data_IF_121730449416
#
_entry.id   IF_121730449416
#
_cell.length_a   1.000
_cell.length_b   1.000
_cell.length_c   1.000
_cell.angle_alpha   90.00
_cell.angle_beta   90.00
_cell.angle_gamma   90.00
#
_symmetry.space_group_name_H-M   'P 1'
#
loop_
_entity.id
_entity.type
_entity.pdbx_description
1 polymer ?
#
# COMPACT_ATOMS: atom_id res chain seq x y z
N UNK A 1 22.80 -52.51 -19.74
CA UNK A 1 22.47 -51.83 -19.83
C UNK A 1 21.61 -51.38 -19.91
N UNK A 2 20.81 -50.92 -19.68
CA UNK A 2 19.89 -50.23 -19.77
C UNK A 2 19.43 -49.78 -18.76
N UNK A 3 18.84 -49.33 -18.51
CA UNK A 3 18.54 -48.94 -16.78
C UNK A 3 19.13 -47.44 -16.87
N UNK A 4 19.39 -47.21 -17.23
CA UNK A 4 19.62 -45.70 -17.15
C UNK A 4 18.89 -44.55 -17.40
N UNK A 5 17.96 -44.45 -17.84
CA UNK A 5 16.93 -43.69 -17.54
C UNK A 5 16.46 -43.74 -16.59
N UNK A 6 15.63 -43.20 -16.54
CA UNK A 6 14.80 -43.09 -15.55
C UNK A 6 15.09 -41.88 -14.70
N UNK A 7 16.02 -41.40 -14.48
CA UNK A 7 16.35 -40.10 -13.70
C UNK A 7 15.80 -38.91 -13.91
N UNK A 8 15.68 -38.80 -15.03
CA UNK A 8 16.02 -37.42 -15.35
C UNK A 8 14.61 -37.05 -15.39
N UNK A 9 13.46 -37.25 -15.12
CA UNK A 9 12.63 -36.72 -15.33
C UNK A 9 12.21 -36.03 -13.72
N UNK A 10 12.39 -36.52 -12.79
CA UNK A 10 12.42 -35.67 -12.03
C UNK A 10 12.76 -34.06 -11.91
N UNK A 11 13.74 -33.91 -12.69
CA UNK A 11 14.04 -32.96 -12.50
C UNK A 11 12.96 -32.09 -12.83
N UNK A 12 12.16 -31.47 -13.82
CA UNK A 12 11.66 -30.64 -14.61
C UNK A 12 10.46 -30.47 -13.68
N UNK A 13 9.92 -31.16 -12.85
CA UNK A 13 8.85 -31.06 -12.13
C UNK A 13 9.11 -29.55 -10.81
N UNK A 14 10.18 -29.75 -10.54
CA UNK A 14 10.42 -29.21 -9.48
C UNK A 14 10.60 -27.62 -9.90
N UNK A 15 11.08 -27.16 -10.71
CA UNK A 15 10.84 -25.96 -11.25
C UNK A 15 9.56 -25.73 -11.68
N UNK A 16 8.82 -26.01 -11.90
CA UNK A 16 7.36 -24.95 -12.10
C UNK A 16 6.92 -24.67 -10.94
N UNK A 17 7.09 -25.64 -9.87
CA UNK A 17 6.24 -25.24 -8.53
C UNK A 17 6.36 -23.48 -8.25
N UNK A 18 8.41 -23.55 -8.60
CA UNK A 18 8.70 -22.06 -7.79
C UNK A 18 7.81 -20.94 -8.72
N UNK A 19 7.69 -21.15 -9.52
CA UNK A 19 7.25 -20.10 -10.82
C UNK A 19 5.94 -19.24 -10.32
N UNK A 20 5.13 -20.23 -9.54
CA UNK A 20 3.73 -19.23 -9.52
C UNK A 20 3.75 -18.50 -8.15
N UNK A 21 4.86 -18.37 -7.15
CA UNK A 21 4.90 -17.66 -5.81
C UNK A 21 5.20 -16.13 -6.22
N UNK A 22 5.71 -16.26 -7.46
CA UNK A 22 6.04 -14.28 -7.58
C UNK A 22 4.82 -13.77 -7.31
N UNK A 23 4.01 -14.26 -8.30
CA UNK A 23 2.56 -13.60 -8.28
C UNK A 23 1.81 -13.31 -7.41
N UNK A 24 1.95 -13.31 -6.05
CA UNK A 24 1.36 -13.35 -5.31
C UNK A 24 1.27 -12.36 -4.79
N UNK A 25 0.38 -11.32 -4.20
CA UNK A 25 0.45 -10.11 -3.58
C UNK A 25 -0.13 -10.24 -2.47
N UNK A 26 0.61 -9.50 -1.47
CA UNK A 26 0.22 -9.85 0.07
C UNK A 26 -1.14 -8.90 0.87
N UNK A 27 -1.54 -9.41 1.11
CA UNK A 27 -2.79 -9.14 1.84
C UNK A 27 -2.55 -8.24 2.97
N UNK A 28 -2.68 -7.21 2.97
CA UNK A 28 -2.91 -6.09 3.88
C UNK A 28 -4.13 -5.90 4.72
N UNK A 29 -3.82 -5.32 5.86
CA UNK A 29 -4.90 -5.47 6.85
C UNK A 29 -5.48 -3.52 6.24
N UNK A 30 -6.64 -3.41 6.57
CA UNK A 30 -7.56 -1.90 6.20
C UNK A 30 -6.71 -0.89 7.27
N UNK A 31 -6.85 0.45 7.48
CA UNK A 31 -6.09 1.48 7.91
C UNK A 31 -6.68 1.41 9.63
N UNK A 32 -5.92 0.64 10.40
CA UNK A 32 -6.37 0.42 11.96
C UNK A 32 -5.69 1.48 12.95
N UNK A 33 -6.37 1.24 14.57
CA UNK A 33 -5.57 2.24 15.28
C UNK A 33 -4.57 1.49 15.62
N UNK A 34 -3.40 2.20 16.17
CA UNK A 34 -1.86 1.62 16.67
C UNK A 34 -1.47 2.44 16.99
N UNK A 35 -1.55 2.83 18.26
CA UNK A 35 -0.39 3.49 19.26
C UNK A 35 -0.88 5.00 19.15
N UNK A 36 -2.46 5.19 19.24
CA UNK A 36 -2.74 6.14 19.34
C UNK A 36 -2.98 7.14 18.16
N UNK A 37 -2.91 6.29 17.04
CA UNK A 37 -2.98 6.84 15.36
C UNK A 37 -3.56 5.47 14.54
N UNK A 38 -3.49 6.30 13.68
CA UNK A 38 -4.12 5.61 11.98
C UNK A 38 -3.06 4.57 11.34
N UNK A 39 -2.67 3.23 11.43
CA UNK A 39 -1.36 2.77 10.65
C UNK A 39 -2.01 2.65 9.34
N UNK A 40 -1.70 2.98 8.08
CA UNK A 40 -2.24 2.74 6.88
C UNK A 40 -1.08 1.84 6.44
N UNK A 41 -1.67 1.08 5.23
CA UNK A 41 -0.26 0.25 4.83
C UNK A 41 -0.77 0.07 3.25
N UNK A 42 0.39 0.01 2.13
CA UNK A 42 -0.37 0.01 0.88
C UNK A 42 1.17 -0.67 0.20
N UNK A 43 0.55 -1.40 -0.56
CA UNK A 43 1.59 -2.37 -1.30
C UNK A 43 2.22 -1.33 -2.73
N UNK A 44 3.62 -1.46 -2.99
CA UNK A 44 3.38 -0.91 -4.44
C UNK A 44 5.15 -1.21 -4.17
N UNK A 45 5.76 -2.15 -5.15
CA UNK A 45 6.67 -2.76 -4.77
C UNK A 45 7.83 -2.06 -5.51
N UNK A 46 7.29 -1.28 -6.82
CA UNK A 46 8.03 -0.75 -8.06
C UNK A 46 8.40 0.65 -7.56
N UNK A 47 7.74 1.16 -6.25
CA UNK A 47 7.68 2.53 -6.23
C UNK A 47 8.84 3.32 -6.03
N UNK A 48 8.90 4.32 -6.40
CA UNK A 48 10.05 5.26 -5.33
C UNK A 48 9.68 6.06 -4.50
N UNK A 49 8.42 6.76 -4.24
CA UNK A 49 7.80 7.14 -3.54
C UNK A 49 6.33 7.05 -3.31
N UNK A 50 5.99 6.84 -1.93
CA UNK A 50 4.32 6.60 -2.02
C UNK A 50 4.19 7.56 -0.69
N UNK A 51 2.95 8.29 -1.17
CA UNK A 51 2.26 9.34 -0.50
C UNK A 51 0.81 9.10 0.20
N UNK A 52 0.46 9.09 1.45
CA UNK A 52 -1.13 9.18 1.52
C UNK A 52 -1.34 10.65 1.43
N UNK A 53 -2.57 10.68 0.55
CA UNK A 53 -3.51 12.16 0.38
C UNK A 53 -4.82 12.20 1.12
N UNK A 54 -4.84 12.90 1.83
CA UNK A 54 -6.45 13.00 2.62
C UNK A 54 -6.62 14.31 2.81
N UNK A 55 -7.94 14.01 3.38
CA UNK A 55 -8.45 15.59 3.30
C UNK A 55 -8.62 16.33 5.04
N UNK A 56 -7.56 15.52 6.26
CA UNK A 56 -7.24 16.03 7.05
C UNK A 56 -6.20 17.70 7.04
N UNK A 57 -6.38 17.93 8.34
CA UNK A 57 -5.52 19.78 7.80
C UNK A 57 -4.44 19.65 7.52
N UNK A 58 -3.33 18.98 8.34
CA UNK A 58 -1.82 18.86 8.17
C UNK A 58 -1.36 18.36 6.41
N UNK A 59 -2.18 17.63 5.91
CA UNK A 59 -2.01 17.04 4.68
C UNK A 59 -3.11 17.69 3.63
N UNK A 60 -4.16 18.05 3.48
CA UNK A 60 -5.37 18.59 2.65
C UNK A 60 -4.82 18.34 1.37
N UNK A 61 -5.00 17.61 0.79
CA UNK A 61 -4.57 16.72 -0.39
C UNK A 61 -3.48 16.84 -1.33
N UNK A 62 -2.56 17.01 -0.34
CA UNK A 62 -1.15 17.13 -0.25
C UNK A 62 -0.72 18.19 -0.34
N UNK A 63 -1.70 19.69 -0.65
CA UNK A 63 -1.70 20.67 -0.36
C UNK A 63 -0.98 21.09 0.80
N UNK A 64 -0.91 20.56 2.14
CA UNK A 64 -0.94 21.18 3.31
C UNK A 64 0.75 21.73 3.76
N UNK A 65 1.16 21.79 4.54
CA UNK A 65 2.19 22.28 4.81
C UNK A 65 3.02 21.36 5.42
N UNK A 66 4.09 21.17 4.73
CA UNK A 66 5.38 20.06 5.70
C UNK A 66 6.28 20.74 7.01
N UNK A 67 6.14 19.86 7.86
CA UNK A 67 6.41 19.81 9.04
C UNK A 67 8.38 20.50 8.98
N UNK A 68 8.52 19.26 8.36
CA UNK A 68 10.29 19.58 8.14
C UNK A 68 10.46 19.73 6.93
N UNK A 69 11.75 20.81 6.86
CA UNK A 69 12.22 20.67 5.39
C UNK A 69 12.82 19.91 4.85
N UNK A 70 12.40 19.23 3.38
CA UNK A 70 13.35 17.90 2.83
C UNK A 70 11.66 16.95 2.85
N UNK A 71 10.66 17.22 3.53
CA UNK A 71 10.31 15.71 3.83
C UNK A 71 8.90 16.01 2.41
N UNK A 72 8.34 15.17 2.22
CA UNK A 72 7.18 15.26 1.51
C UNK A 72 5.99 14.78 2.57
N UNK A 73 4.96 15.76 1.97
CA UNK A 73 3.40 15.73 2.58
C UNK A 73 3.06 14.19 2.87
N UNK A 74 2.70 13.45 4.19
CA UNK A 74 1.94 12.22 3.92
C UNK A 74 3.01 11.02 3.74
N UNK A 75 4.63 11.65 3.85
CA UNK A 75 5.15 10.23 2.81
C UNK A 75 5.39 8.98 3.55
N UNK A 76 4.91 8.02 2.76
CA UNK A 76 5.10 6.43 3.69
C UNK A 76 6.55 6.18 3.51
N UNK A 77 6.71 5.15 4.37
CA UNK A 77 8.19 4.72 4.55
C UNK A 77 7.74 3.38 4.06
N UNK A 78 9.10 2.31 3.33
CA UNK A 78 9.43 0.77 3.29
C UNK A 78 11.02 0.62 3.91
N UNK A 79 10.67 0.31 5.22
CA UNK A 79 11.62 0.31 6.01
C UNK A 79 12.28 -1.01 5.99
N UNK A 80 11.66 -2.43 5.56
CA UNK A 80 11.98 -3.67 5.51
C UNK A 80 11.89 -3.84 4.00
N UNK A 81 11.87 -2.64 3.09
CA UNK A 81 12.23 -3.02 1.44
C UNK A 81 11.88 -4.33 1.04
N UNK A 82 10.24 -4.42 1.51
CA UNK A 82 9.24 -5.34 0.92
C UNK A 82 8.54 -5.02 0.09
N UNK A 83 8.20 -3.50 -0.37
CA UNK A 83 7.17 -3.14 -0.74
C UNK A 83 6.30 -2.63 -0.20
N UNK A 84 5.93 -3.01 1.04
CA UNK A 84 5.21 -2.44 1.85
C UNK A 84 5.04 -1.53 2.05
N UNK A 85 4.94 0.03 2.24
CA UNK A 85 4.69 0.78 2.32
C UNK A 85 3.71 1.36 3.66
N UNK A 86 4.18 1.56 5.09
CA UNK A 86 3.25 2.28 6.05
C UNK A 86 3.74 4.29 6.75
N UNK A 87 2.29 4.06 6.85
CA UNK A 87 2.49 5.41 7.61
C UNK A 87 1.19 5.46 8.80
N UNK A 88 2.50 6.34 9.92
CA UNK A 88 0.81 6.29 11.01
C UNK A 88 0.81 7.50 11.23
N UNK A 89 -0.51 7.82 11.20
CA UNK A 89 -1.26 9.41 11.19
C UNK A 89 -2.05 9.97 12.29
N UNK A 90 -1.80 10.56 13.12
CA UNK A 90 -2.61 10.51 14.23
C UNK A 90 -3.99 12.02 13.62
N UNK A 91 -4.84 10.77 13.62
CA UNK A 91 -6.19 11.73 13.76
C UNK A 91 -7.40 11.39 14.65
N UNK A 92 -7.99 12.53 15.22
CA UNK A 92 -9.18 12.56 15.68
C UNK A 92 -10.53 12.13 15.53
N UNK A 93 -11.22 11.56 15.94
CA UNK A 93 -12.58 10.88 15.55
C UNK A 93 -13.15 11.82 14.40
N UNK A 94 -13.88 11.15 13.68
CA UNK A 94 -14.22 12.00 12.64
C UNK A 94 -14.15 10.83 11.07
N UNK A 95 -14.59 11.23 10.08
CA UNK A 95 -14.93 10.66 8.94
C UNK A 95 -14.04 11.81 7.92
N UNK A 96 -12.99 10.92 7.23
CA UNK A 96 -12.15 11.04 6.53
C UNK A 96 -11.99 10.49 4.80
N UNK A 97 -11.23 10.72 4.13
CA UNK A 97 -11.22 10.44 2.33
C UNK A 97 -9.53 10.46 2.17
N UNK A 98 -9.42 9.74 1.57
CA UNK A 98 -7.88 9.81 1.21
C UNK A 98 -7.83 8.66 0.12
N UNK A 99 -6.17 8.74 -0.03
CA UNK A 99 -5.90 8.16 -1.73
C UNK A 99 -4.36 7.80 -1.44
N UNK A 100 -4.05 6.97 -2.08
CA UNK A 100 -2.69 6.83 -1.85
C UNK A 100 -1.79 7.60 -3.49
N UNK A 101 -0.59 7.67 -3.41
CA UNK A 101 -0.37 8.82 -4.42
C UNK A 101 1.00 7.69 -4.85
N UNK A 102 1.77 6.96 -5.58
CA UNK A 102 2.91 6.47 -6.45
C UNK A 102 3.44 7.30 -7.17
N UNK A 103 4.51 7.83 -6.91
CA UNK A 103 5.65 8.68 -7.63
C UNK A 103 5.35 10.02 -7.64
N UNK A 104 4.34 10.41 -7.21
CA UNK A 104 4.00 11.82 -7.25
C UNK A 104 2.50 11.54 -8.52
N UNK A 105 2.35 10.84 -9.08
CA UNK A 105 1.46 10.40 -10.34
C UNK A 105 0.51 10.06 -10.08
N UNK A 106 0.40 8.92 -9.94
CA UNK A 106 -0.77 7.93 -10.08
C UNK A 106 -1.59 7.98 -8.96
N UNK A 107 -2.88 8.06 -8.33
CA UNK A 107 -3.42 8.48 -7.58
C UNK A 107 -4.24 7.07 -7.07
N UNK A 108 -4.07 6.11 -6.32
CA UNK A 108 -4.95 5.15 -5.75
C UNK A 108 -5.70 5.07 -4.94
N UNK A 109 -6.98 4.24 -5.10
CA UNK A 109 -7.63 4.02 -3.35
C UNK A 109 -7.07 2.71 -2.73
N UNK A 110 -7.73 2.78 -1.83
CA UNK A 110 -6.54 1.53 -0.82
C UNK A 110 -7.44 0.51 -1.35
N UNK A 111 -6.70 -0.57 -1.79
CA UNK A 111 -7.28 -1.93 -2.46
C UNK A 111 -8.17 -2.96 -0.93
N UNK A 112 -7.22 -2.51 0.49
CA UNK A 112 -7.41 -3.23 1.29
C UNK A 112 -8.64 -2.54 1.93
N UNK A 113 -9.73 -1.74 1.66
CA UNK A 113 -10.46 -0.86 2.30
C UNK A 113 -11.73 -0.87 1.57
N UNK A 114 -12.57 -1.81 2.05
CA UNK A 114 -14.04 -1.41 1.16
C UNK A 114 -14.83 -0.54 0.98
N UNK A 115 -14.30 0.23 2.15
CA UNK A 115 -15.60 1.35 2.29
C UNK A 115 -15.05 2.54 1.36
N UNK A 116 -15.76 3.38 0.64
CA UNK A 116 -15.27 4.27 -0.27
C UNK A 116 -16.28 5.56 -0.45
N UNK A 117 -16.23 6.69 -0.79
CA UNK A 117 -17.01 7.60 -1.12
C UNK A 117 -17.03 8.25 -2.67
N UNK A 118 -17.72 8.98 -2.99
CA UNK A 118 -17.66 9.58 -4.67
C UNK A 118 -16.76 10.40 -4.24
N UNK A 119 -15.51 11.10 -5.26
CA UNK A 119 -14.84 12.05 -5.56
C UNK A 119 -15.49 13.01 -5.93
N UNK A 120 -16.67 13.20 -6.76
CA UNK A 120 -17.04 14.00 -7.98
C UNK A 120 -16.56 13.93 -8.67
N UNK A 121 -15.52 13.38 -9.47
CA UNK A 121 -14.80 13.35 -10.44
C UNK A 121 -14.98 12.01 -11.45
N UNK A 122 -16.06 11.16 -11.58
CA UNK A 122 -16.57 9.49 -11.88
C UNK A 122 -15.50 8.44 -10.98
N UNK A 123 -15.32 8.78 -9.91
CA UNK A 123 -14.47 7.52 -9.37
C UNK A 123 -14.43 7.95 -8.24
N UNK A 124 -14.06 7.48 -7.02
CA UNK A 124 -14.06 7.31 -5.51
C UNK A 124 -12.77 7.39 -4.66
N UNK A 125 -12.88 7.78 -3.11
CA UNK A 125 -12.14 8.15 -2.37
C UNK A 125 -12.16 6.67 -1.19
N UNK A 126 -10.98 6.62 -0.93
CA UNK A 126 -11.15 5.75 0.13
C UNK A 126 -11.81 6.23 1.39
N UNK A 127 -12.76 5.64 2.17
CA UNK A 127 -13.55 6.42 3.71
C UNK A 127 -13.08 5.57 4.80
N UNK A 128 -12.29 6.32 5.38
CA UNK A 128 -11.91 6.33 6.86
C UNK A 128 -13.00 6.68 7.72
N UNK A 129 -13.69 6.39 8.73
CA UNK A 129 -14.17 6.67 10.29
C UNK A 129 -13.40 6.21 11.33
N UNK A 130 -12.72 7.08 11.83
CA UNK A 130 -11.90 7.13 13.55
C UNK A 130 -13.00 7.23 14.33
N UNK A 131 -13.32 6.58 15.28
CA UNK A 131 -14.20 6.48 16.82
C UNK A 131 -13.52 7.03 17.37
#
# INVERSE_FOLDING_TARGET
>A
MKAILGCFLVFGLVISGCAGLGFIKPRLDPPTKFQGGVLFKFYAPYATVVQIAGNWEDNNWLAGNAQNAGSRIGEMQDPEKDGVWTILVNLAPGRYMYKFVIDGQTWKEDPNNPEKSDDGYGGFNSLLIVK
#
